data_IF_445612909356
#
_entry.id   IF_445612909356
#
_cell.length_a   1.000
_cell.length_b   1.000
_cell.length_c   1.000
_cell.angle_alpha   90.00
_cell.angle_beta   90.00
_cell.angle_gamma   90.00
#
_symmetry.space_group_name_H-M   'P 1'
#
loop_
_entity.id
_entity.type
_entity.pdbx_description
1 polymer ?
#
# COMPACT_ATOMS: atom_id res chain seq x y z
N UNK A 1 -5.24 44.26 -7.30
CA UNK A 1 -6.10 42.81 -8.11
C UNK A 1 -7.02 42.73 -7.08
N UNK A 2 -8.41 42.17 -7.43
CA UNK A 2 -9.72 42.57 -7.18
C UNK A 2 -9.15 40.94 -5.70
N UNK A 3 -9.69 41.22 -4.24
CA UNK A 3 -9.40 39.86 -3.51
C UNK A 3 -10.00 38.65 -3.81
N UNK A 4 -11.42 38.72 -4.63
CA UNK A 4 -12.12 37.87 -5.06
C UNK A 4 -11.62 36.83 -6.12
N UNK A 5 -10.58 37.88 -7.29
CA UNK A 5 -9.88 37.19 -8.99
C UNK A 5 -8.62 36.28 -7.82
N UNK A 6 -8.36 36.85 -7.19
CA UNK A 6 -7.03 36.35 -6.27
C UNK A 6 -7.20 34.99 -5.83
N UNK A 7 -8.38 35.05 -4.90
CA UNK A 7 -9.20 33.68 -4.03
C UNK A 7 -9.96 32.81 -5.36
N UNK A 8 -10.09 32.86 -6.28
CA UNK A 8 -10.29 32.14 -7.80
C UNK A 8 -9.32 31.33 -8.29
N UNK A 9 -8.12 32.51 -8.21
CA UNK A 9 -6.82 31.77 -9.20
C UNK A 9 -6.12 30.73 -8.46
N UNK A 10 -6.08 31.23 -6.73
CA UNK A 10 -5.60 30.07 -5.82
C UNK A 10 -6.31 28.52 -5.24
N UNK A 11 -7.78 28.72 -5.65
CA UNK A 11 -8.64 27.53 -5.85
C UNK A 11 -8.57 26.70 -7.19
N UNK A 12 -8.12 27.31 -8.19
CA UNK A 12 -7.57 26.59 -9.55
C UNK A 12 -6.05 26.39 -9.06
N UNK A 13 -5.56 26.50 -8.64
CA UNK A 13 -4.07 26.59 -8.64
C UNK A 13 -3.89 25.31 -7.95
N UNK A 14 -4.64 25.23 -6.96
CA UNK A 14 -5.20 23.85 -5.55
C UNK A 14 -5.98 22.64 -6.59
N UNK A 15 -6.75 22.79 -7.20
CA UNK A 15 -7.03 21.79 -8.00
C UNK A 15 -6.36 21.20 -8.71
N UNK A 16 -5.42 22.29 -9.85
CA UNK A 16 -4.45 21.67 -10.98
C UNK A 16 -3.46 20.94 -9.89
N UNK A 17 -2.65 21.34 -8.82
CA UNK A 17 -1.77 20.78 -7.87
C UNK A 17 -2.11 19.25 -7.49
N UNK A 18 -3.76 19.26 -6.85
CA UNK A 18 -4.40 18.29 -6.80
C UNK A 18 -4.29 16.74 -7.57
N UNK A 19 -4.56 17.31 -9.00
CA UNK A 19 -4.58 16.26 -10.15
C UNK A 19 -2.95 16.04 -10.35
N UNK A 20 -2.03 17.38 -10.56
CA UNK A 20 -0.72 16.66 -10.72
C UNK A 20 -0.03 15.63 -9.59
N UNK A 21 -0.18 15.78 -8.09
CA UNK A 21 0.12 15.51 -6.80
C UNK A 21 -0.81 13.90 -6.67
N UNK A 22 -1.03 12.74 -8.01
CA UNK A 22 -1.97 11.92 -7.28
C UNK A 22 -0.92 11.13 -7.54
N UNK A 23 -1.12 10.44 -6.86
CA UNK A 23 0.24 9.25 -6.73
C UNK A 23 -0.81 7.19 -6.48
N UNK A 24 -0.19 6.14 -6.98
CA UNK A 24 -0.63 4.94 -6.95
C UNK A 24 0.30 4.03 -6.65
N UNK A 25 1.50 4.20 -6.03
CA UNK A 25 2.44 3.83 -5.90
C UNK A 25 3.24 4.13 -4.71
N UNK A 26 3.82 3.42 -3.92
CA UNK A 26 4.64 4.24 -2.38
C UNK A 26 5.78 4.29 -2.79
N UNK A 27 6.34 4.24 -3.93
CA UNK A 27 7.64 4.60 -4.46
C UNK A 27 7.43 5.99 -5.54
N UNK A 28 6.57 6.30 -5.94
CA UNK A 28 6.37 7.75 -5.97
C UNK A 28 5.97 8.76 -5.07
N UNK A 29 4.94 7.94 -3.76
CA UNK A 29 4.70 9.02 -2.76
C UNK A 29 6.15 9.15 -2.24
N UNK A 30 6.95 8.17 -1.87
CA UNK A 30 8.09 7.97 -1.10
C UNK A 30 8.99 9.34 -1.61
N UNK A 31 9.20 9.34 -3.25
CA UNK A 31 9.62 10.14 -3.79
C UNK A 31 9.39 11.79 -3.52
N UNK A 32 8.19 11.86 -3.66
CA UNK A 32 7.28 12.93 -3.36
C UNK A 32 8.12 13.97 -2.11
N UNK A 33 7.55 12.41 -0.94
CA UNK A 33 8.26 13.37 0.23
C UNK A 33 9.97 13.51 0.69
N UNK A 34 10.84 13.08 -0.49
CA UNK A 34 12.00 13.93 0.26
C UNK A 34 12.34 14.84 -0.77
N UNK A 35 11.36 15.42 -1.49
CA UNK A 35 11.45 16.74 -2.20
C UNK A 35 11.21 17.63 -0.80
N UNK A 36 10.21 17.16 0.55
CA UNK A 36 10.09 18.18 1.12
C UNK A 36 9.09 19.13 1.30
N UNK A 37 7.86 18.66 0.45
CA UNK A 37 6.71 19.51 -0.04
C UNK A 37 6.44 20.31 1.03
N UNK A 38 5.95 21.74 0.88
CA UNK A 38 5.41 22.84 2.22
C UNK A 38 4.20 22.22 2.69
N UNK A 39 4.14 22.68 3.70
CA UNK A 39 3.13 22.08 4.12
C UNK A 39 1.62 22.43 3.97
N UNK A 40 1.58 23.52 2.98
CA UNK A 40 0.41 23.88 2.26
C UNK A 40 0.07 23.20 0.99
N UNK A 41 0.98 22.23 0.68
CA UNK A 41 1.16 21.23 -0.16
C UNK A 41 -0.04 19.74 -0.26
N UNK A 42 -1.32 20.08 -0.56
CA UNK A 42 -2.31 18.58 -0.47
C UNK A 42 -1.69 17.53 -1.67
N UNK A 43 -2.03 16.48 -1.45
CA UNK A 43 -1.63 15.21 -2.14
C UNK A 43 -2.76 14.52 -2.21
N UNK A 44 -3.29 13.54 -3.15
CA UNK A 44 -3.89 12.85 -3.23
C UNK A 44 -3.46 11.13 -3.81
N UNK A 45 -3.96 10.45 -3.78
CA UNK A 45 -3.92 8.77 -4.26
C UNK A 45 -4.70 7.64 -3.77
N UNK A 46 -4.16 6.83 -4.36
CA UNK A 46 -4.75 5.62 -4.40
C UNK A 46 -4.25 4.05 -3.82
N UNK A 47 -4.59 3.62 -2.99
CA UNK A 47 -3.65 2.50 -2.08
C UNK A 47 -4.14 1.64 -1.48
N UNK A 48 -3.94 0.49 -1.52
CA UNK A 48 -4.19 -0.85 -0.75
C UNK A 48 -4.13 -1.34 0.30
N UNK A 49 -5.15 -1.01 1.37
CA UNK A 49 -4.73 -1.04 2.62
C UNK A 49 -4.29 -2.22 3.19
N UNK A 50 -3.20 -2.53 3.67
CA UNK A 50 -2.91 -3.62 4.61
C UNK A 50 -3.11 -3.79 6.35
N UNK A 51 -2.94 -2.54 7.02
CA UNK A 51 -3.56 -2.58 7.77
C UNK A 51 -4.19 -1.82 8.43
N UNK A 52 -4.89 -0.97 9.34
CA UNK A 52 -5.64 -0.21 9.97
C UNK A 52 -5.59 -0.29 11.45
N UNK A 53 -5.09 0.55 12.39
CA UNK A 53 -5.00 0.72 13.66
C UNK A 53 -5.49 1.85 14.31
N UNK A 54 -6.66 1.72 15.38
CA UNK A 54 -6.73 3.05 15.73
C UNK A 54 -5.34 3.42 17.13
N UNK A 55 -5.43 4.54 17.28
CA UNK A 55 -4.61 5.45 17.38
C UNK A 55 -5.51 5.50 19.08
N UNK A 56 -4.85 5.05 20.16
CA UNK A 56 -4.79 4.65 21.35
C UNK A 56 -5.32 6.38 22.54
N UNK A 57 -4.85 7.63 21.75
CA UNK A 57 -5.02 8.58 22.80
C UNK A 57 -5.99 9.66 22.07
N UNK A 58 -5.72 9.37 20.16
CA UNK A 58 -6.31 10.36 19.35
C UNK A 58 -7.65 9.66 18.62
N UNK A 59 -7.99 10.59 18.32
CA UNK A 59 -9.50 10.25 17.50
C UNK A 59 -8.74 10.17 15.73
N UNK A 60 -7.90 8.90 16.08
CA UNK A 60 -7.50 9.08 14.64
C UNK A 60 -6.98 7.59 14.15
N UNK A 61 -7.13 7.39 13.04
CA UNK A 61 -6.92 5.47 12.43
C UNK A 61 -5.76 6.03 11.77
N UNK A 62 -4.57 4.82 11.95
CA UNK A 62 -3.50 4.84 11.30
C UNK A 62 -3.60 3.70 10.17
N UNK A 63 -3.68 4.17 8.65
CA UNK A 63 -3.66 3.04 8.10
C UNK A 63 -2.57 2.91 7.49
N UNK A 64 -1.91 1.61 6.99
CA UNK A 64 -0.75 0.97 6.80
C UNK A 64 -1.12 0.84 5.23
N UNK A 65 -0.44 1.32 4.48
CA UNK A 65 -0.70 0.78 2.30
C UNK A 65 0.53 0.44 1.95
N UNK A 66 -0.06 -0.08 0.85
CA UNK A 66 0.85 -0.51 0.02
C UNK A 66 0.74 -0.14 -1.55
N UNK A 67 0.93 -0.37 -2.87
CA UNK A 67 0.36 -0.25 -4.14
C UNK A 67 -0.85 -0.56 -4.09
N UNK A 68 -1.28 0.48 -5.22
CA UNK A 68 -2.74 0.07 -5.91
C UNK A 68 -2.76 -0.77 -6.80
N UNK A 69 -1.58 -1.10 -7.38
CA UNK A 69 -1.61 -2.90 -8.12
C UNK A 69 -2.08 -3.99 -6.90
N UNK A 70 -1.49 -4.04 -6.03
CA UNK A 70 -1.49 -4.96 -5.18
C UNK A 70 -2.88 -5.65 -4.79
N UNK A 71 -4.31 -4.65 -5.18
CA UNK A 71 -5.11 -5.05 -4.58
C UNK A 71 -5.71 -6.33 -4.95
N UNK A 72 -5.73 -6.90 -6.11
CA UNK A 72 -5.79 -8.01 -7.08
C UNK A 72 -4.65 -9.32 -6.47
N UNK A 73 -3.97 -9.20 -5.60
CA UNK A 73 -2.55 -10.15 -5.21
C UNK A 73 -2.39 -10.09 -3.94
N UNK A 74 -3.70 -9.44 -3.22
CA UNK A 74 -3.59 -8.56 -1.88
C UNK A 74 -2.67 -9.85 -0.47
N UNK A 75 -3.10 -11.17 -1.06
CA UNK A 75 -3.08 -12.43 -0.32
C UNK A 75 -1.39 -12.46 -0.33
N UNK A 76 -0.81 -12.85 -1.40
CA UNK A 76 -0.11 -13.20 -1.85
C UNK A 76 1.16 -12.00 -1.48
N UNK A 77 0.75 -10.37 -1.56
CA UNK A 77 1.49 -9.46 -1.48
C UNK A 77 1.85 -9.13 0.12
N UNK A 78 0.51 -9.58 1.08
CA UNK A 78 0.55 -9.39 2.65
C UNK A 78 1.47 -10.28 2.88
N UNK A 79 1.15 -11.59 2.63
CA UNK A 79 2.25 -12.69 3.23
C UNK A 79 3.80 -11.87 2.87
N UNK A 80 4.30 -11.99 1.70
CA UNK A 80 5.52 -12.08 1.50
C UNK A 80 5.92 -10.18 2.37
N UNK A 81 5.40 -9.50 2.35
CA UNK A 81 5.73 -8.29 3.42
C UNK A 81 5.58 -8.64 4.74
N UNK A 82 5.33 -9.92 5.24
CA UNK A 82 5.14 -10.60 6.63
C UNK A 82 6.51 -11.26 6.71
N UNK A 83 7.13 -12.23 5.71
CA UNK A 83 8.24 -12.60 5.92
C UNK A 83 9.35 -11.70 5.31
N UNK A 84 9.36 -10.25 5.33
CA UNK A 84 10.47 -9.51 5.43
C UNK A 84 10.53 -8.71 6.75
N UNK A 85 12.12 -8.66 6.98
CA UNK A 85 12.30 -7.93 8.07
C UNK A 85 11.69 -6.75 8.18
N UNK A 86 11.45 -5.81 9.07
CA UNK A 86 10.53 -4.33 9.58
C UNK A 86 11.97 -3.52 9.14
N UNK A 87 12.76 -3.45 8.52
CA UNK A 87 13.55 -2.46 7.99
C UNK A 87 13.40 -2.75 6.30
N UNK A 88 13.39 -4.24 5.84
CA UNK A 88 13.33 -4.26 4.70
C UNK A 88 11.73 -4.12 3.76
N UNK A 89 10.71 -4.27 4.96
CA UNK A 89 9.46 -3.75 4.62
C UNK A 89 9.00 -2.39 4.10
N UNK A 90 9.69 -1.72 5.10
CA UNK A 90 9.36 -0.22 4.72
C UNK A 90 9.52 0.55 3.36
N UNK A 91 10.51 -0.07 2.75
CA UNK A 91 10.35 0.58 1.21
C UNK A 91 8.88 0.14 0.37
N UNK A 92 8.21 -0.69 1.09
CA UNK A 92 7.18 -0.68 0.09
C UNK A 92 5.77 -0.79 0.93
N UNK A 93 5.81 -0.20 1.88
CA UNK A 93 4.56 0.45 2.42
C UNK A 93 4.65 2.14 3.05
N UNK A 94 3.44 2.58 3.04
CA UNK A 94 3.10 4.01 3.51
C UNK A 94 2.33 3.73 4.89
N UNK A 95 1.99 5.21 5.37
CA UNK A 95 1.36 5.52 6.23
C UNK A 95 0.34 6.59 6.68
N UNK A 96 -1.04 6.93 6.40
CA UNK A 96 -1.60 7.86 5.93
C UNK A 96 -2.30 7.83 7.79
N UNK A 97 -2.57 8.68 8.54
CA UNK A 97 -3.07 9.26 9.53
C UNK A 97 -4.38 9.57 9.32
N UNK A 98 -5.86 9.27 9.09
CA UNK A 98 -6.97 9.36 9.29
C UNK A 98 -8.11 9.89 10.77
N UNK A 99 -7.91 10.97 10.73
CA UNK A 99 -8.55 11.47 11.76
C UNK A 99 -10.02 11.73 11.40
N UNK A 100 -10.60 11.19 12.39
CA UNK A 100 -12.43 11.44 12.79
C UNK A 100 -13.07 12.74 12.18
N UNK A 101 -14.26 12.43 11.63
CA UNK A 101 -14.71 13.51 11.47
C UNK A 101 -15.10 14.52 12.24
N UNK A 102 -15.71 15.79 11.96
CA UNK A 102 -16.14 16.46 13.14
C UNK A 102 -17.55 16.26 13.77
N UNK A 103 -17.65 16.22 14.85
CA UNK A 103 -19.18 15.56 15.31
C UNK A 103 -20.05 16.56 15.11
N UNK A 104 -21.03 15.80 14.58
CA UNK A 104 -22.31 17.14 14.59
C UNK A 104 -23.61 17.02 15.42
N UNK A 105 -23.95 17.67 15.28
CA UNK A 105 -24.45 18.29 16.73
C UNK A 105 -26.19 16.83 17.21
N UNK A 106 -25.75 16.53 18.22
CA UNK A 106 -26.79 15.61 18.55
C UNK A 106 -26.39 13.93 18.27
N UNK A 107 -24.98 13.78 17.58
CA UNK A 107 -24.42 13.04 17.60
C UNK A 107 -23.52 12.39 18.94
N UNK A 108 -23.47 10.74 19.21
CA UNK A 108 -22.78 10.50 20.66
C UNK A 108 -21.60 10.63 20.11
N UNK A 109 -20.81 10.72 18.75
CA UNK A 109 -19.58 9.89 18.41
C UNK A 109 -19.45 10.95 17.30
N UNK A 110 -18.20 11.21 17.06
CA UNK A 110 -17.13 11.47 15.66
C UNK A 110 -17.80 10.86 14.75
N UNK A 111 -18.26 10.68 13.64
CA UNK A 111 -17.80 9.46 12.62
C UNK A 111 -16.73 9.11 11.72
N UNK A 112 -16.40 7.73 11.65
CA UNK A 112 -15.15 7.25 11.29
C UNK A 112 -15.22 6.30 10.11
N UNK A 113 -14.14 5.95 9.49
CA UNK A 113 -13.85 5.30 8.47
C UNK A 113 -13.35 4.15 9.30
N UNK A 114 -14.18 2.75 8.65
CA UNK A 114 -13.70 1.39 8.82
C UNK A 114 -12.80 0.63 7.95
N UNK A 115 -10.99 1.06 8.03
CA UNK A 115 -10.67 0.46 6.80
C UNK A 115 -10.58 -1.10 6.72
N UNK A 116 -10.40 -1.86 5.83
CA UNK A 116 -10.56 -3.30 5.69
C UNK A 116 -9.17 -3.53 4.83
N UNK A 117 -8.56 -4.44 5.42
CA UNK A 117 -7.26 -5.48 4.61
C UNK A 117 -7.65 -5.60 3.28
N UNK A 118 -7.44 -5.37 2.19
CA UNK A 118 -7.01 -5.96 0.67
C UNK A 118 -7.94 -4.46 0.11
N UNK A 119 -8.87 -4.22 0.78
CA UNK A 119 -9.75 -3.31 0.03
C UNK A 119 -8.41 -2.00 -0.51
N UNK A 120 -8.97 -1.02 -1.10
CA UNK A 120 -9.03 -0.01 -2.44
C UNK A 120 -9.36 1.24 -1.89
N UNK A 121 -8.61 2.52 -1.41
CA UNK A 121 -9.09 3.25 -0.59
C UNK A 121 -8.16 4.72 -2.15
N UNK A 122 -9.17 5.72 -1.82
CA UNK A 122 -8.62 6.81 -2.80
C UNK A 122 -8.71 7.81 -1.30
N UNK A 123 -7.43 8.40 -1.59
CA UNK A 123 -7.39 9.75 -0.20
C UNK A 123 -7.04 10.96 -0.95
N UNK A 124 -7.84 12.15 -0.93
CA UNK A 124 -7.66 13.18 -1.28
C UNK A 124 -7.02 14.18 -0.42
N UNK A 125 -6.53 15.11 -0.25
CA UNK A 125 -6.19 15.95 0.46
C UNK A 125 -5.54 15.50 1.56
N UNK A 126 -3.99 14.66 1.64
CA UNK A 126 -3.26 14.39 2.38
C UNK A 126 -2.53 15.40 2.20
N UNK A 127 -2.41 16.24 3.78
CA UNK A 127 -1.71 17.04 3.76
C UNK A 127 -0.33 16.23 4.70
N UNK A 128 0.75 17.43 5.45
CA UNK A 128 1.82 16.86 6.09
C UNK A 128 2.21 16.02 5.75
N UNK A 129 3.05 16.11 4.44
CA UNK A 129 3.65 14.69 3.78
C UNK A 129 4.87 14.62 3.99
N UNK A 130 5.53 13.98 5.14
CA UNK A 130 6.65 13.19 5.42
C UNK A 130 7.52 12.15 5.92
N UNK A 131 8.58 12.12 6.72
CA UNK A 131 9.23 10.97 6.41
C UNK A 131 8.76 10.76 8.50
N UNK A 132 8.47 9.27 8.69
CA UNK A 132 8.70 8.76 10.18
C UNK A 132 9.21 7.67 10.26
N UNK A 133 9.98 7.46 10.72
CA UNK A 133 11.41 6.00 10.97
C UNK A 133 11.56 5.76 9.74
N UNK A 134 11.66 6.10 8.75
CA UNK A 134 11.95 5.80 7.57
C UNK A 134 10.80 5.09 6.53
N UNK A 135 9.37 5.47 6.67
CA UNK A 135 8.26 5.26 6.01
C UNK A 135 7.68 6.82 5.96
N UNK A 136 7.13 6.98 4.88
CA UNK A 136 6.77 8.20 4.41
C UNK A 136 5.03 8.06 4.58
N UNK A 137 4.95 9.25 5.49
CA UNK A 137 3.54 9.49 6.37
C UNK A 137 2.83 10.71 5.60
N UNK A 138 1.40 10.69 6.08
CA UNK A 138 0.90 12.12 5.40
C UNK A 138 -0.40 11.97 6.27
N UNK A 139 -1.21 12.77 6.31
CA UNK A 139 -2.48 13.08 7.30
C UNK A 139 -3.32 13.42 6.26
N UNK A 140 -4.96 12.77 7.07
CA UNK A 140 -6.10 13.71 6.06
C UNK A 140 -7.43 13.62 7.61
N UNK A 141 -8.09 14.13 7.06
CA UNK A 141 -9.48 13.99 8.09
C UNK A 141 -10.62 13.65 7.55
N UNK A 142 -11.15 12.51 8.20
CA UNK A 142 -12.56 12.03 7.69
C UNK A 142 -13.51 13.02 7.42
N UNK A 143 -14.22 12.71 6.28
CA UNK A 143 -15.45 13.53 6.07
C UNK A 143 -16.76 12.74 5.77
N UNK A 144 -17.52 13.08 6.79
CA UNK A 144 -19.06 11.93 6.05
C UNK A 144 -19.63 12.22 5.26
N UNK A 145 -19.53 14.22 4.62
CA UNK A 145 -20.37 14.41 3.55
C UNK A 145 -19.84 13.80 1.83
N UNK A 146 -18.47 13.52 2.76
CA UNK A 146 -17.72 12.56 1.23
C UNK A 146 -16.86 12.86 0.55
N UNK A 147 -15.96 12.66 0.09
CA UNK A 147 -14.99 13.77 -0.62
C UNK A 147 -14.00 12.99 -0.41
N UNK A 148 -13.17 12.80 0.45
CA UNK A 148 -11.64 12.61 1.01
C UNK A 148 -11.14 11.63 1.12
N UNK A 149 -12.13 10.70 1.36
CA UNK A 149 -11.95 8.90 1.48
C UNK A 149 -12.63 8.29 0.72
N UNK A 150 -12.54 7.48 0.13
CA UNK A 150 -13.22 7.03 -0.72
C UNK A 150 -12.76 5.27 -1.15
N UNK A 151 -13.81 4.60 -0.75
CA UNK A 151 -13.49 3.27 -1.03
C UNK A 151 -13.90 2.81 -2.35
N UNK A 152 -12.47 2.64 -2.93
CA UNK A 152 -13.10 2.35 -4.51
C UNK A 152 -13.31 1.08 -4.78
N UNK A 153 -12.44 -0.20 -4.36
CA UNK A 153 -12.90 -1.13 -4.61
C UNK A 153 -12.80 -1.85 -3.23
N UNK A 154 -13.91 -2.88 -3.06
CA UNK A 154 -13.55 -3.94 -1.68
C UNK A 154 -12.82 -4.77 -1.62
N UNK A 155 -12.50 -5.74 -0.45
CA UNK A 155 -11.07 -6.44 -0.18
C UNK A 155 -11.70 -8.23 -1.52
N UNK A 156 -10.65 -8.02 -2.15
CA UNK A 156 -11.17 -9.66 -2.99
C UNK A 156 -10.81 -10.57 -2.29
N UNK A 157 -12.20 -11.18 -1.96
CA UNK A 157 -12.80 -12.37 -1.26
C UNK A 157 -12.81 -13.80 -2.16
N UNK A 158 -11.05 -14.22 -2.25
CA UNK A 158 -10.90 -15.28 -3.33
C UNK A 158 -11.66 -16.50 -2.10
N UNK A 159 -12.84 -16.84 -3.39
CA UNK A 159 -13.43 -18.61 -2.71
C UNK A 159 -12.41 -19.27 -2.37
N UNK A 160 -11.92 -20.13 -1.34
CA UNK A 160 -11.44 -21.45 -1.56
C UNK A 160 -11.50 -22.13 -2.43
N UNK A 161 -10.97 -22.22 -3.41
CA UNK A 161 -11.68 -23.79 -4.28
C UNK A 161 -11.43 -24.53 -3.36
N UNK A 162 -12.69 -25.43 -3.63
CA UNK A 162 -12.59 -26.81 -2.82
C UNK A 162 -11.58 -27.66 -2.56
N UNK A 163 -10.55 -27.85 -1.93
CA UNK A 163 -9.50 -28.64 -1.52
C UNK A 163 -10.23 -30.09 -1.94
N UNK A 164 -9.96 -30.89 -3.22
CA UNK A 164 -10.61 -31.99 -3.89
C UNK A 164 -11.32 -32.95 -2.59
N UNK A 165 -12.60 -32.62 -3.03
CA UNK A 165 -13.46 -33.99 -2.18
C UNK A 165 -12.90 -35.42 -2.59
N UNK A 166 -11.83 -35.86 -2.33
CA UNK A 166 -10.78 -37.15 -1.98
C UNK A 166 -12.41 -38.26 -2.29
N UNK A 167 -12.06 -39.12 -3.66
CA UNK A 167 -12.53 -40.56 -3.75
C UNK A 167 -13.16 -41.40 -2.81
N UNK A 168 -14.37 -41.36 -2.46
CA UNK A 168 -14.41 -42.12 -1.26
C UNK A 168 -14.77 -43.39 -2.07
N UNK A 169 -13.07 -44.48 -2.03
CA UNK A 169 -13.50 -45.91 -2.93
C UNK A 169 -13.91 -46.40 -1.44
N UNK A 170 -15.31 -47.13 -1.17
CA UNK A 170 -15.92 -47.78 -0.51
C UNK A 170 -14.89 -49.37 -0.28
N UNK A 171 -14.34 -50.13 0.97
CA UNK A 171 -14.61 -51.22 1.01
C UNK A 171 -14.17 -51.76 2.31
N UNK A 172 -15.18 -52.83 2.83
CA UNK A 172 -15.20 -52.77 4.32
C UNK A 172 -14.51 -54.03 4.83
N UNK A 173 -14.22 -53.68 6.01
CA UNK A 173 -13.76 -55.31 7.43
C UNK A 173 -12.54 -55.92 7.14
N UNK A 174 -11.94 -55.78 8.53
CA UNK A 174 -11.98 -56.22 9.32
C UNK A 174 -10.72 -55.98 10.41
N UNK A 175 -10.43 -56.24 11.46
CA UNK A 175 -9.80 -56.31 12.24
C UNK A 175 -8.51 -57.12 12.64
N UNK A 176 -7.17 -57.11 13.19
CA UNK A 176 -6.82 -57.36 14.35
C UNK A 176 -5.10 -56.78 14.64
N UNK A 177 -5.04 -56.51 15.82
CA UNK A 177 -3.62 -56.10 16.36
C UNK A 177 -2.41 -57.10 15.88
N UNK A 178 -1.24 -56.49 15.58
CA UNK A 178 -0.08 -56.43 16.51
C UNK A 178 1.10 -56.17 16.13
N UNK A 179 2.40 -55.53 17.14
CA UNK A 179 3.82 -55.81 17.39
C UNK A 179 4.77 -55.30 16.62
N UNK A 180 5.24 -54.65 16.77
CA UNK A 180 6.93 -54.76 17.13
C UNK A 180 7.88 -53.51 16.18
N UNK A 181 8.97 -52.82 17.11
CA UNK A 181 10.31 -52.44 17.00
C UNK A 181 10.54 -52.06 15.77
N UNK A 182 11.39 -50.42 15.64
CA UNK A 182 13.38 -50.70 15.54
C UNK A 182 13.47 -50.79 14.57
N UNK A 183 14.04 -50.13 13.00
CA UNK A 183 15.51 -49.23 13.57
C UNK A 183 15.80 -48.49 12.26
N UNK A 184 16.55 -47.47 12.49
CA UNK A 184 17.98 -47.12 11.53
C UNK A 184 17.68 -46.81 10.10
N UNK A 185 18.07 -45.48 9.64
CA UNK A 185 19.04 -44.52 9.39
C UNK A 185 19.33 -44.47 7.97
N UNK A 186 20.10 -43.77 7.61
CA UNK A 186 20.62 -43.61 5.98
C UNK A 186 19.74 -42.55 5.21
N UNK A 187 20.31 -41.43 4.92
CA UNK A 187 21.28 -40.50 4.41
C UNK A 187 21.91 -40.09 3.03
N UNK A 188 21.15 -38.79 2.57
CA UNK A 188 21.88 -38.92 1.15
C UNK A 188 21.49 -37.26 1.29
N UNK A 189 22.12 -36.48 1.47
CA UNK A 189 22.74 -35.01 0.82
C UNK A 189 22.48 -34.77 -0.56
N UNK A 190 21.34 -33.86 -1.00
CA UNK A 190 21.55 -33.55 -2.01
C UNK A 190 21.95 -32.06 -2.38
N UNK A 191 23.35 -31.64 -2.43
CA UNK A 191 23.57 -30.20 -3.00
C UNK A 191 22.91 -30.16 -4.02
N UNK A 192 22.56 -29.13 -4.74
CA UNK A 192 22.16 -28.51 -5.84
C UNK A 192 22.62 -27.06 -6.10
N UNK A 193 23.98 -27.09 -6.54
CA UNK A 193 24.74 -26.02 -7.49
C UNK A 193 23.95 -25.48 -8.44
N UNK A 194 23.93 -24.38 -8.47
CA UNK A 194 24.12 -23.92 -9.96
C UNK A 194 25.16 -22.42 -10.10
N UNK A 195 26.04 -23.10 -10.88
CA UNK A 195 27.09 -22.31 -11.57
C UNK A 195 26.84 -21.47 -12.61
N UNK A 196 27.06 -20.79 -13.16
CA UNK A 196 27.39 -19.49 -14.22
C UNK A 196 27.73 -20.51 -15.47
N UNK A 197 27.49 -20.13 -16.60
CA UNK A 197 27.57 -18.93 -17.20
C UNK A 197 27.55 -18.95 -19.14
N UNK A 198 26.85 -17.85 -20.00
CA UNK A 198 27.09 -16.50 -20.02
C UNK A 198 26.96 -16.04 -21.63
N UNK A 199 26.65 -15.13 -21.65
CA UNK A 199 27.25 -14.23 -22.68
C UNK A 199 26.53 -13.97 -24.05
N UNK A 200 25.90 -13.21 -24.78
CA UNK A 200 26.16 -11.83 -24.84
C UNK A 200 25.08 -10.89 -25.81
N UNK A 201 24.70 -9.76 -25.80
CA UNK A 201 25.63 -8.53 -26.46
C UNK A 201 24.73 -7.14 -26.37
N UNK A 202 25.45 -5.88 -26.03
CA UNK A 202 25.14 -4.67 -26.02
C UNK A 202 24.85 -4.17 -27.08
N UNK A 203 24.31 -3.01 -27.64
CA UNK A 203 24.98 -1.93 -27.46
C UNK A 203 24.15 -0.53 -27.37
N UNK A 204 25.24 0.41 -26.28
CA UNK A 204 25.14 1.64 -26.74
C UNK A 204 24.27 2.95 -26.56
N UNK A 205 24.11 3.66 -25.70
CA UNK A 205 23.77 4.72 -25.46
C UNK A 205 22.78 5.88 -26.71
N UNK A 206 21.97 6.55 -25.54
CA UNK A 206 21.95 8.17 -26.25
C UNK A 206 21.48 8.94 -25.14
N UNK A 207 22.34 9.88 -23.93
CA UNK A 207 21.89 10.65 -22.70
C UNK A 207 21.23 11.94 -23.98
N UNK A 208 20.28 12.49 -23.92
CA UNK A 208 20.01 13.88 -24.56
C UNK A 208 19.71 15.13 -23.23
N UNK A 209 21.04 15.62 -23.34
CA UNK A 209 21.10 16.90 -22.07
C UNK A 209 20.10 18.04 -23.40
N UNK A 210 19.48 19.04 -22.61
CA UNK A 210 19.09 20.06 -23.29
C UNK A 210 19.74 20.99 -22.32
N UNK A 211 20.64 21.91 -22.33
CA UNK A 211 21.17 22.98 -22.13
C UNK A 211 20.80 24.07 -23.21
N UNK A 212 19.72 24.96 -22.79
CA UNK A 212 19.92 26.38 -23.60
C UNK A 212 20.67 27.14 -22.57
N UNK A 213 21.78 27.87 -23.37
CA UNK A 213 22.03 28.84 -23.13
C UNK A 213 21.87 30.15 -23.96
N UNK A 214 22.10 31.16 -23.06
CA UNK A 214 21.64 32.42 -23.71
C UNK A 214 21.72 33.26 -24.80
N UNK A 215 21.65 33.87 -25.87
CA UNK A 215 21.88 34.62 -27.02
C UNK A 215 21.59 35.83 -26.82
N UNK A 216 22.40 36.90 -26.57
CA UNK A 216 21.57 38.25 -26.46
C UNK A 216 21.59 38.33 -28.11
N UNK A 217 20.81 39.30 -28.55
CA UNK A 217 20.62 40.53 -29.07
C UNK A 217 20.09 41.79 -28.83
#
# INVERSE_FOLDING_TARGET
MDLLDSIRQDVLRQKEEEVVNHFCTVVGFREFAETKPAADVGVSGKWCCLSAERLKTDNGTRVTATDSSQHGLFEQTAEALNDLTPGKRKPYILQITVWDGKKKKGDMRSPRMAFRPGALYEFRQIDGVSFYADIPTGRTQFDSEGGKIIEVLPPMIKRKAGRDAGKKRAKAKTQEATSSQSTVEDDDEEDVIMAAEGKSENPAVSVRTRSNGAVGA
#
